data_IF_639129082599
#
_entry.id   IF_639129082599
#
_cell.length_a   1.000
_cell.length_b   1.000
_cell.length_c   1.000
_cell.angle_alpha   90.00
_cell.angle_beta   90.00
_cell.angle_gamma   90.00
#
_symmetry.space_group_name_H-M   'P 1'
#
loop_
_entity.id
_entity.type
_entity.pdbx_description
1 polymer ?
#
# COMPACT_ATOMS: atom_id res chain seq x y z
N UNK A 1 1.58 30.13 10.06
CA UNK A 1 0.17 29.68 10.09
C UNK A 1 -0.12 29.08 8.95
N UNK A 2 -0.71 27.46 9.46
CA UNK A 2 -1.02 26.16 8.88
C UNK A 2 -2.45 26.55 8.26
N UNK A 3 -2.63 26.46 6.77
CA UNK A 3 -3.77 26.47 6.40
C UNK A 3 -4.76 25.25 6.51
N UNK A 4 -5.68 25.91 7.46
CA UNK A 4 -6.84 24.91 7.78
C UNK A 4 -7.88 24.92 6.80
N UNK A 5 -7.97 24.08 5.52
CA UNK A 5 -8.72 23.80 4.58
C UNK A 5 -10.11 23.31 4.80
N UNK A 6 -11.05 24.11 4.15
CA UNK A 6 -12.43 23.39 4.85
C UNK A 6 -12.34 22.00 4.26
N UNK A 7 -12.96 20.53 4.68
CA UNK A 7 -13.41 19.68 4.18
C UNK A 7 -14.53 19.66 2.86
N UNK A 8 -14.30 18.72 2.15
CA UNK A 8 -15.54 18.60 0.89
C UNK A 8 -16.39 18.44 1.23
N UNK A 9 -17.00 17.41 2.10
CA UNK A 9 -18.56 17.49 2.86
C UNK A 9 -19.29 19.00 2.98
N UNK A 10 -18.54 19.89 3.53
CA UNK A 10 -19.02 21.02 4.18
C UNK A 10 -19.37 21.86 2.52
N UNK A 11 -18.84 21.84 1.56
CA UNK A 11 -19.13 22.35 0.14
C UNK A 11 -20.45 21.57 -0.43
N UNK A 12 -20.69 19.94 -0.12
CA UNK A 12 -21.36 19.27 -0.90
C UNK A 12 -22.11 19.52 -0.34
N UNK A 13 -22.48 20.35 0.71
CA UNK A 13 -24.38 19.73 1.62
C UNK A 13 -25.34 20.76 0.82
N UNK A 14 -25.96 20.06 0.41
CA UNK A 14 -27.45 20.40 -0.74
C UNK A 14 -26.98 19.31 -2.31
N UNK A 15 -26.05 18.87 -2.08
CA UNK A 15 -25.91 18.01 -3.28
C UNK A 15 -26.97 16.82 -2.68
N UNK A 16 -27.40 16.33 -4.21
CA UNK A 16 -28.08 14.97 -4.16
C UNK A 16 -27.47 13.76 -3.96
N UNK A 17 -26.27 14.00 -4.31
CA UNK A 17 -25.67 12.57 -4.15
C UNK A 17 -24.09 12.97 -3.69
N UNK A 18 -23.54 13.65 -3.70
CA UNK A 18 -22.14 13.89 -2.99
C UNK A 18 -21.01 13.45 -3.68
N UNK A 19 -21.40 13.73 -4.71
CA UNK A 19 -20.45 13.00 -5.64
C UNK A 19 -19.94 11.58 -6.39
N UNK A 20 -21.15 10.94 -5.93
CA UNK A 20 -21.11 9.30 -6.07
C UNK A 20 -22.10 9.28 -7.37
N UNK A 21 -22.36 9.99 -8.19
CA UNK A 21 -22.81 9.57 -9.61
C UNK A 21 -24.54 9.52 -9.60
N UNK A 22 -25.32 8.99 -10.17
CA UNK A 22 -26.57 8.65 -10.15
C UNK A 22 -27.02 7.43 -9.66
N UNK A 23 -26.14 6.75 -10.51
CA UNK A 23 -26.77 5.13 -10.35
C UNK A 23 -25.69 4.32 -10.17
N UNK A 24 -25.37 3.51 -8.99
CA UNK A 24 -24.44 3.06 -8.45
C UNK A 24 -24.02 3.61 -6.92
N UNK A 25 -24.50 4.63 -6.83
CA UNK A 25 -23.77 5.08 -5.27
C UNK A 25 -22.70 4.96 -4.55
N UNK A 26 -22.48 5.17 -3.07
CA UNK A 26 -21.51 4.74 -2.27
C UNK A 26 -22.53 3.97 -1.27
N UNK A 27 -22.10 2.53 -2.05
CA UNK A 27 -22.95 1.46 -1.23
C UNK A 27 -21.32 0.78 -0.03
N UNK A 28 -21.45 -0.53 0.14
CA UNK A 28 -20.69 -1.19 0.96
C UNK A 28 -19.93 -1.77 0.57
N UNK A 29 -19.01 -2.92 1.09
CA UNK A 29 -18.21 -3.69 0.43
C UNK A 29 -18.07 -4.28 -0.77
N UNK A 30 -19.39 -4.47 -1.73
CA UNK A 30 -20.33 -5.35 -2.03
C UNK A 30 -19.80 -4.36 -4.00
N UNK A 31 -19.50 -3.11 -3.40
CA UNK A 31 -19.31 -2.02 -4.74
C UNK A 31 -18.18 -1.94 -4.46
N UNK A 32 -17.04 -2.39 -3.70
CA UNK A 32 -15.53 -2.53 -3.89
C UNK A 32 -15.11 -3.79 -4.29
N UNK A 33 -16.02 -4.99 -4.58
CA UNK A 33 -15.55 -6.28 -4.82
C UNK A 33 -15.08 -7.20 -3.63
N UNK A 34 -15.61 -6.87 -2.82
CA UNK A 34 -15.19 -7.19 -1.28
C UNK A 34 -14.15 -6.41 -0.31
N UNK A 35 -14.20 -7.10 0.90
CA UNK A 35 -13.05 -5.91 1.84
C UNK A 35 -12.07 -6.84 1.68
N UNK A 36 -10.70 -5.70 2.06
CA UNK A 36 -9.31 -6.19 1.73
C UNK A 36 -8.79 -6.70 0.28
N UNK A 37 -7.77 -7.86 0.55
CA UNK A 37 -7.56 -8.42 -0.49
C UNK A 37 -8.32 -9.37 -1.24
N UNK A 38 -9.78 -9.56 -0.84
CA UNK A 38 -10.62 -10.42 -1.50
C UNK A 38 -10.68 -10.10 -2.90
N UNK A 39 -10.74 -11.21 -3.69
CA UNK A 39 -10.59 -11.30 -5.35
C UNK A 39 -9.61 -11.24 -6.14
N UNK A 40 -8.58 -11.23 -5.15
CA UNK A 40 -6.74 -11.00 -5.53
C UNK A 40 -6.22 -11.91 -6.43
N UNK A 41 -6.97 -13.25 -6.12
CA UNK A 41 -6.63 -14.29 -7.03
C UNK A 41 -7.87 -14.58 -8.20
N UNK A 42 -9.39 -13.89 -8.35
CA UNK A 42 -10.28 -13.70 -8.97
C UNK A 42 -10.34 -12.82 -9.88
N UNK A 43 -11.70 -11.62 -9.43
CA UNK A 43 -12.55 -10.71 -10.24
C UNK A 43 -11.19 -9.77 -10.02
N UNK A 44 -10.30 -9.64 -9.45
CA UNK A 44 -9.61 -8.46 -9.26
C UNK A 44 -7.97 -8.99 -10.26
N UNK A 45 -8.40 -10.57 -10.61
CA UNK A 45 -6.53 -10.81 -11.26
C UNK A 45 -6.39 -9.69 -11.62
N UNK A 46 -6.45 -8.89 -12.75
CA UNK A 46 -6.07 -7.93 -13.70
C UNK A 46 -5.23 -6.84 -12.48
N UNK A 47 -5.46 -6.25 -11.66
CA UNK A 47 -4.92 -5.55 -10.41
C UNK A 47 -3.46 -6.50 -10.26
N UNK A 48 -3.45 -7.00 -9.69
CA UNK A 48 -2.79 -8.24 -9.45
C UNK A 48 -1.34 -8.77 -10.40
N UNK A 49 -1.99 -9.03 -11.35
CA UNK A 49 -0.72 -9.23 -12.53
C UNK A 49 -0.18 -8.11 -13.07
N UNK A 50 -0.67 -6.34 -12.86
CA UNK A 50 -0.23 -5.91 -13.50
C UNK A 50 0.82 -4.71 -12.49
N UNK A 51 0.03 -5.06 -10.93
CA UNK A 51 0.59 -3.61 -10.04
C UNK A 51 1.24 -5.01 -8.62
N UNK A 52 1.18 -6.13 -8.97
CA UNK A 52 1.44 -7.30 -7.19
C UNK A 52 2.07 -8.62 -7.80
N UNK A 53 2.96 -8.51 -9.27
CA UNK A 53 2.85 -9.59 -9.60
C UNK A 53 3.53 -10.48 -9.02
N UNK A 54 4.20 -10.58 -7.43
CA UNK A 54 4.72 -11.20 -6.81
C UNK A 54 3.87 -11.53 -5.38
N UNK A 55 2.56 -11.03 -5.79
CA UNK A 55 2.03 -11.11 -4.27
C UNK A 55 1.22 -12.34 -4.01
N UNK A 56 0.82 -13.42 -4.89
CA UNK A 56 0.99 -14.75 -4.91
C UNK A 56 2.02 -15.90 -4.91
N UNK A 57 2.91 -16.82 -3.60
CA UNK A 57 3.64 -17.43 -4.09
C UNK A 57 4.49 -17.48 -3.00
N UNK A 58 4.92 -18.80 -3.78
CA UNK A 58 6.34 -18.75 -1.92
C UNK A 58 8.10 -18.93 -3.39
N UNK A 59 8.89 -18.06 -2.12
CA UNK A 59 10.19 -18.57 -3.42
C UNK A 59 11.28 -18.69 -1.94
N UNK A 60 12.37 -19.63 -2.57
CA UNK A 60 13.09 -20.07 -1.50
C UNK A 60 12.67 -20.84 -0.70
N UNK A 61 13.78 -20.75 0.91
CA UNK A 61 13.76 -20.74 2.02
C UNK A 61 14.27 -20.24 2.96
N UNK A 62 13.26 -20.14 4.34
CA UNK A 62 13.71 -19.51 5.42
C UNK A 62 14.97 -19.84 5.89
N UNK A 63 16.03 -19.64 6.24
CA UNK A 63 17.05 -20.13 7.11
C UNK A 63 16.74 -19.69 8.66
N UNK A 64 17.17 -20.70 9.81
CA UNK A 64 17.12 -20.40 11.03
C UNK A 64 17.88 -18.72 11.50
N UNK A 65 17.23 -18.20 12.45
CA UNK A 65 17.70 -16.75 12.56
C UNK A 65 19.00 -16.57 13.60
N UNK A 66 19.39 -17.79 14.29
CA UNK A 66 20.40 -17.93 14.84
C UNK A 66 21.67 -18.27 13.71
N UNK A 67 21.40 -18.22 12.73
CA UNK A 67 22.45 -18.06 11.86
C UNK A 67 22.86 -17.04 10.81
N UNK A 68 21.81 -15.86 11.51
CA UNK A 68 21.89 -14.28 10.94
C UNK A 68 22.64 -13.98 12.00
N UNK A 69 23.96 -13.44 11.45
CA UNK A 69 24.85 -12.62 12.15
C UNK A 69 24.78 -10.90 11.08
N UNK A 70 24.85 -9.99 11.61
CA UNK A 70 24.81 -8.66 10.85
C UNK A 70 26.46 -8.42 11.18
N UNK A 71 27.17 -8.00 8.90
CA UNK A 71 28.05 -8.01 8.94
C UNK A 71 28.95 -6.85 9.10
N UNK A 72 29.39 -6.45 9.74
CA UNK A 72 29.92 -4.31 9.96
C UNK A 72 31.00 -4.77 8.91
N UNK A 73 31.03 -4.06 7.67
CA UNK A 73 31.33 -3.64 7.07
C UNK A 73 32.01 -1.96 6.36
N UNK A 74 32.92 -2.26 5.80
CA UNK A 74 33.82 -0.82 5.99
C UNK A 74 34.47 -0.47 4.60
N UNK A 75 34.13 1.11 3.81
CA UNK A 75 34.50 0.93 2.89
C UNK A 75 36.07 1.27 2.91
N UNK A 76 37.16 1.00 1.92
CA UNK A 76 38.67 1.75 2.02
C UNK A 76 38.52 3.22 2.42
N UNK A 77 37.91 4.16 1.89
CA UNK A 77 37.17 5.81 1.49
C UNK A 77 36.88 6.23 2.57
N UNK A 78 36.01 5.30 3.87
CA UNK A 78 35.55 5.93 5.12
C UNK A 78 36.63 5.85 6.29
N UNK A 79 37.90 4.88 6.43
CA UNK A 79 39.11 4.44 7.43
C UNK A 79 39.62 5.82 7.55
N UNK A 80 39.92 6.76 6.77
CA UNK A 80 40.23 7.89 7.54
C UNK A 80 39.57 8.83 8.03
N UNK A 81 37.75 8.75 8.31
CA UNK A 81 37.13 9.35 9.17
C UNK A 81 37.46 9.10 10.65
N UNK A 82 37.89 7.80 10.70
CA UNK A 82 37.60 6.77 12.08
C UNK A 82 38.73 7.13 12.27
N UNK A 83 40.04 7.56 12.30
CA UNK A 83 41.50 7.80 12.78
C UNK A 83 41.21 9.01 12.86
N UNK A 84 40.83 10.35 12.60
CA UNK A 84 40.50 11.26 13.11
C UNK A 84 39.61 11.37 14.48
#
# INVERSE_FOLDING_TARGET
MVVRRRRKARKLRGSRTHGWGRVGQHRKSGSRGGFGHAGMHKHKWSYTVKYAKNYFGKKGFIKPKSTVYAKNVINIGDLESLLS
#
